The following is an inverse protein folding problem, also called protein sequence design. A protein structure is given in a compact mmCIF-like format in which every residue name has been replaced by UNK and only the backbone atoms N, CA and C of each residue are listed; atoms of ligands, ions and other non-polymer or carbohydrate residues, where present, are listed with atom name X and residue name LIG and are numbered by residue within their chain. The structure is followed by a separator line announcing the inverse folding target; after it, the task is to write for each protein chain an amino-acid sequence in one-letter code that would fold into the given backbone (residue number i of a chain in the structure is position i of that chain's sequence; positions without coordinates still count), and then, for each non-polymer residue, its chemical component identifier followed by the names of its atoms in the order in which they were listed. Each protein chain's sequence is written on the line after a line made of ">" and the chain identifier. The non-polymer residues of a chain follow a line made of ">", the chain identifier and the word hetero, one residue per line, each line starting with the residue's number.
data_IF_819860941964
#
_entry.id   IF_819860941964
#
_cell.length_a   1.000
_cell.length_b   1.000
_cell.length_c   1.000
_cell.angle_alpha   90.00
_cell.angle_beta   90.00
_cell.angle_gamma   90.00
#
_symmetry.space_group_name_H-M   'P 1'
#
loop_
_entity.id
_entity.type
_entity.pdbx_description
1 polymer ?
#
# COMPACT_ATOMS: atom_id res chain seq x y z
N UNK A 1 10.54 -3.25 -15.36
CA UNK A 1 9.31 -3.79 -16.32
C UNK A 1 8.52 -4.68 -15.65
N UNK A 2 8.08 -3.84 -14.41
CA UNK A 2 7.21 -5.02 -13.71
C UNK A 2 5.77 -4.98 -13.93
N UNK A 3 5.07 -6.13 -14.18
CA UNK A 3 3.76 -6.36 -14.95
C UNK A 3 2.68 -6.29 -13.62
N UNK A 4 1.45 -5.28 -13.52
CA UNK A 4 0.29 -4.85 -12.46
C UNK A 4 -0.19 -6.54 -12.48
N UNK A 5 0.11 -7.14 -11.05
CA UNK A 5 -0.36 -8.21 -10.70
C UNK A 5 -2.13 -8.03 -10.45
N UNK A 6 -2.85 -8.58 -11.78
CA UNK A 6 -3.92 -8.37 -11.97
C UNK A 6 -4.77 -9.57 -11.44
N UNK A 7 -5.73 -9.08 -10.27
CA UNK A 7 -6.30 -10.08 -9.62
C UNK A 7 -8.16 -10.01 -9.63
N UNK A 8 -8.73 -11.47 -9.81
CA UNK A 8 -9.81 -11.45 -9.98
C UNK A 8 -10.58 -11.37 -8.82
N UNK A 9 -11.40 -10.65 -8.26
CA UNK A 9 -11.83 -10.88 -6.83
C UNK A 9 -13.58 -10.83 -7.07
N UNK A 10 -14.69 -11.83 -6.76
CA UNK A 10 -15.94 -11.96 -6.73
C UNK A 10 -15.93 -10.97 -8.22
N UNK A 11 -15.25 -11.50 -9.95
CA UNK A 11 -15.92 -10.94 -10.92
C UNK A 11 -15.36 -9.50 -11.14
N UNK A 12 -14.53 -8.85 -10.31
CA UNK A 12 -13.83 -7.63 -10.20
C UNK A 12 -12.72 -7.88 -11.02
N UNK A 13 -12.15 -7.04 -12.14
CA UNK A 13 -10.49 -6.60 -11.77
C UNK A 13 -10.13 -5.58 -10.72
N UNK A 14 -8.98 -6.28 -9.90
CA UNK A 14 -8.07 -5.00 -9.33
C UNK A 14 -6.39 -5.53 -9.35
N UNK A 15 -5.84 -3.93 -9.80
CA UNK A 15 -5.16 -3.93 -9.88
C UNK A 15 -4.07 -3.05 -9.20
N UNK A 16 -3.20 -3.91 -8.51
CA UNK A 16 -2.35 -3.32 -7.00
C UNK A 16 -0.76 -2.55 -8.26
N UNK A 17 -0.91 -1.54 -7.69
CA UNK A 17 0.70 -0.87 -8.34
C UNK A 17 1.39 -0.18 -7.22
N UNK A 18 2.17 -0.27 -7.19
CA UNK A 18 3.37 0.38 -6.41
C UNK A 18 4.06 1.86 -6.49
N UNK A 19 3.56 2.42 -5.76
CA UNK A 19 4.23 4.33 -5.97
C UNK A 19 5.58 3.97 -6.39
N UNK A 20 5.91 4.56 -7.77
CA UNK A 20 6.79 4.70 -8.92
C UNK A 20 7.38 4.24 -10.04
N UNK A 21 6.10 3.18 -9.83
CA UNK A 21 5.95 2.11 -11.29
C UNK A 21 5.59 2.67 -12.21
N UNK A 22 5.41 2.69 -13.68
CA UNK A 22 4.91 3.02 -15.01
C UNK A 22 4.12 2.03 -15.46
N UNK A 23 2.65 2.28 -15.72
CA UNK A 23 1.88 0.61 -16.46
C UNK A 23 1.33 1.33 -17.86
N UNK A 24 0.62 -0.07 -18.72
CA UNK A 24 0.15 0.55 -19.98
C UNK A 24 -1.45 0.39 -20.15
N UNK A 25 -1.92 1.41 -20.77
CA UNK A 25 -3.09 1.65 -20.99
C UNK A 25 -4.08 0.64 -20.92
N UNK A 26 -5.75 0.48 -19.48
CA UNK A 26 -6.02 0.10 -19.68
C UNK A 26 -7.55 0.72 -18.89
N UNK A 27 -8.59 0.08 -19.48
CA UNK A 27 -10.21 0.70 -19.43
C UNK A 27 -10.21 0.23 -18.37
N UNK A 28 -9.79 1.33 -17.23
CA UNK A 28 -10.13 1.44 -15.67
C UNK A 28 -11.49 2.12 -15.16
N UNK A 29 -12.10 1.84 -14.44
CA UNK A 29 -13.63 2.00 -13.90
C UNK A 29 -13.16 3.68 -12.79
N UNK A 30 -12.10 2.92 -11.64
CA UNK A 30 -11.91 4.29 -10.75
C UNK A 30 -10.52 4.04 -10.37
N UNK A 31 -9.56 4.78 -9.52
CA UNK A 31 -8.67 5.07 -8.83
C UNK A 31 -8.78 5.06 -7.44
N UNK A 32 -7.63 4.13 -6.75
CA UNK A 32 -7.93 4.73 -5.21
C UNK A 32 -6.10 5.15 -4.93
N UNK A 33 -5.86 5.67 -4.67
CA UNK A 33 -4.23 6.17 -4.84
C UNK A 33 -4.23 6.34 -3.11
N UNK A 34 -3.20 5.87 -2.25
CA UNK A 34 -2.59 6.39 -1.08
C UNK A 34 -2.39 7.94 -1.32
N UNK A 35 -2.53 8.52 0.01
CA UNK A 35 -2.46 9.81 0.41
C UNK A 35 -0.78 10.03 0.28
N UNK A 36 -0.33 9.48 0.40
CA UNK A 36 1.19 10.19 -0.22
C UNK A 36 1.60 10.67 -1.69
N UNK A 37 2.34 11.73 -1.17
CA UNK A 37 2.30 12.71 -2.59
C UNK A 37 2.96 11.44 -4.21
N UNK A 38 4.08 10.87 -3.81
CA UNK A 38 4.47 9.54 -4.57
C UNK A 38 3.28 8.68 -5.44
N UNK A 39 2.26 8.27 -4.25
CA UNK A 39 1.46 7.49 -5.37
C UNK A 39 0.22 8.38 -5.85
N UNK A 40 -0.03 9.77 -5.42
CA UNK A 40 -0.89 10.15 -6.11
C UNK A 40 -0.25 10.32 -7.46
N UNK A 41 0.98 11.09 -7.67
CA UNK A 41 1.95 11.60 -8.63
C UNK A 41 1.56 9.98 -9.98
N UNK A 42 2.06 8.70 -9.27
CA UNK A 42 1.69 7.72 -9.94
C UNK A 42 0.53 7.90 -10.84
N UNK A 43 -0.66 7.75 -9.83
CA UNK A 43 -2.00 7.32 -10.50
C UNK A 43 -2.15 8.81 -11.14
N UNK A 44 -1.88 10.00 -11.21
CA UNK A 44 -2.27 10.90 -12.28
C UNK A 44 -1.43 10.71 -13.37
N UNK A 45 0.02 9.85 -13.14
CA UNK A 45 0.57 9.68 -14.82
C UNK A 45 -0.10 8.37 -15.57
N UNK A 46 -0.77 7.19 -14.67
CA UNK A 46 -1.57 6.13 -15.22
C UNK A 46 -2.86 6.67 -15.43
N UNK A 47 -3.57 7.41 -14.22
CA UNK A 47 -4.88 7.92 -15.21
C UNK A 47 -4.82 8.75 -16.24
N UNK A 48 -3.90 10.13 -16.79
CA UNK A 48 -3.60 10.55 -17.73
C UNK A 48 -4.96 11.60 -17.79
N UNK A 49 -6.02 10.97 -18.67
CA UNK A 49 -7.05 12.19 -18.90
C UNK A 49 -8.27 11.27 -19.17
N UNK A 50 -8.16 10.51 -18.12
CA UNK A 50 -9.52 9.68 -17.59
C UNK A 50 -10.66 10.63 -17.06
N UNK A 51 -11.52 11.10 -16.97
CA UNK A 51 -12.66 11.80 -16.45
C UNK A 51 -13.12 11.11 -15.00
N UNK A 52 -12.68 9.73 -14.94
CA UNK A 52 -13.38 9.00 -13.46
C UNK A 52 -13.26 9.57 -12.05
N UNK A 53 -13.39 8.84 -11.63
CA UNK A 53 -13.07 9.45 -10.11
C UNK A 53 -12.48 9.08 -9.30
N UNK A 54 -11.27 9.99 -8.89
CA UNK A 54 -10.15 9.35 -7.51
C UNK A 54 -10.48 9.57 -6.36
N UNK A 55 -10.34 8.55 -5.72
CA UNK A 55 -10.65 8.67 -4.35
C UNK A 55 -9.50 7.88 -3.59
N UNK A 56 -9.03 9.19 -2.87
CA UNK A 56 -7.70 8.83 -1.80
C UNK A 56 -8.45 7.78 -0.92
N UNK A 57 -7.72 7.17 -0.41
CA UNK A 57 -7.73 6.36 1.27
C UNK A 57 -6.65 6.09 1.97
N UNK A 58 -6.44 6.75 2.73
CA UNK A 58 -5.43 6.85 4.26
C UNK A 58 -4.88 5.72 4.48
N UNK A 59 -5.73 4.41 4.62
CA UNK A 59 -5.59 3.14 5.16
C UNK A 59 -3.82 2.51 3.85
N UNK A 60 -4.38 3.10 2.34
CA UNK A 60 -3.55 2.58 1.64
C UNK A 60 -2.09 2.94 2.02
N UNK A 61 -2.04 4.23 2.98
CA UNK A 61 -0.03 4.52 3.09
C UNK A 61 0.53 3.83 3.44
N UNK A 62 1.75 3.90 3.26
CA UNK A 62 2.76 2.95 3.64
C UNK A 62 2.75 2.23 5.35
N UNK A 63 3.56 1.46 5.32
CA UNK A 63 4.07 1.09 7.23
C UNK A 63 4.16 2.19 7.63
N UNK A 64 3.98 2.33 8.99
CA UNK A 64 4.37 3.16 9.82
C UNK A 64 5.10 3.20 10.61
N UNK A 65 6.38 3.44 10.34
CA UNK A 65 7.80 3.00 11.27
C UNK A 65 7.94 4.17 12.56
N UNK A 66 7.00 5.50 12.40
CA UNK A 66 7.02 6.50 13.78
C UNK A 66 8.16 7.33 13.57
N UNK A 67 7.86 8.37 14.56
CA UNK A 67 9.14 9.47 14.05
C UNK A 67 10.61 8.56 14.70
N UNK A 68 10.71 7.98 15.55
CA UNK A 68 11.93 6.98 16.38
C UNK A 68 12.38 6.24 14.91
N UNK A 69 11.85 5.35 14.57
CA UNK A 69 12.93 4.70 13.70
C UNK A 69 12.45 4.87 12.13
N UNK A 70 11.51 6.06 11.73
CA UNK A 70 11.03 6.30 9.97
C UNK A 70 12.31 7.26 9.95
N UNK A 71 13.14 7.00 8.37
CA UNK A 71 13.66 7.58 7.96
C UNK A 71 15.65 7.60 8.16
N UNK A 72 15.94 6.05 8.94
CA UNK A 72 16.93 6.18 9.36
C UNK A 72 17.74 4.68 8.34
N UNK A 73 18.71 5.41 8.05
CA UNK A 73 19.33 4.22 7.10
C UNK A 73 19.91 3.43 7.80
N UNK A 74 19.81 1.75 7.16
CA UNK A 74 20.50 0.60 8.12
C UNK A 74 21.18 0.66 9.37
N UNK A 75 22.74 1.36 9.03
CA UNK A 75 23.19 1.53 9.99
C UNK A 75 23.42 2.16 11.05
N UNK A 76 22.46 3.50 10.58
CA UNK A 76 22.14 4.56 11.99
C UNK A 76 20.88 3.53 12.56
N UNK A 77 20.02 2.46 12.00
CA UNK A 77 18.82 1.93 12.71
C UNK A 77 19.57 0.43 13.61
N UNK A 78 20.69 0.31 13.44
CA UNK A 78 21.13 -0.90 14.21
C UNK A 78 21.90 -0.11 15.24
N UNK A 79 22.68 1.43 15.31
CA UNK A 79 23.48 2.00 15.91
C UNK A 79 22.43 2.34 17.03
N UNK A 80 21.48 2.89 16.84
CA UNK A 80 20.44 3.41 17.76
C UNK A 80 19.42 2.23 18.05
N UNK A 81 19.03 1.55 17.76
CA UNK A 81 17.85 0.79 18.26
C UNK A 81 18.29 -0.59 18.29
N UNK A 82 19.42 -1.31 17.98
CA UNK A 82 20.32 -2.29 18.58
C UNK A 82 19.05 -3.71 18.10
N UNK A 83 18.63 -4.08 19.47
CA UNK A 83 17.74 -5.35 19.42
C UNK A 83 16.68 -4.77 19.07
N UNK A 84 16.08 -3.97 19.30
CA UNK A 84 14.75 -3.56 18.37
C UNK A 84 14.48 -3.74 17.10
N UNK A 85 16.14 -3.31 16.47
CA UNK A 85 16.31 -3.43 14.85
C UNK A 85 16.27 -4.02 14.44
N UNK A 86 17.26 -5.45 15.42
CA UNK A 86 17.78 -6.80 15.22
C UNK A 86 15.91 -7.59 15.06
N UNK A 87 14.99 -6.93 16.14
CA UNK A 87 13.60 -7.92 16.29
C UNK A 87 12.60 -6.93 15.07
N UNK A 88 12.98 -6.46 14.44
CA UNK A 88 12.57 -5.90 12.94
C UNK A 88 12.78 -6.72 11.69
N UNK A 89 14.14 -7.61 12.13
CA UNK A 89 14.44 -8.14 10.62
C UNK A 89 13.96 -9.20 10.83
N UNK A 90 14.08 -10.13 12.30
CA UNK A 90 13.63 -11.53 12.14
C UNK A 90 12.24 -11.41 12.74
N UNK A 91 11.44 -10.66 13.27
CA UNK A 91 10.01 -10.94 13.79
C UNK A 91 9.34 -9.43 13.76
N UNK A 92 8.93 -9.02 13.04
CA UNK A 92 8.67 -8.01 12.74
C UNK A 92 7.17 -7.65 12.84
N UNK A 93 6.45 -8.84 13.36
CA UNK A 93 5.34 -9.08 13.56
C UNK A 93 5.18 -8.36 15.06
N UNK A 94 6.01 -8.79 15.72
CA UNK A 94 5.98 -8.89 17.36
C UNK A 94 7.25 -7.51 17.21
N UNK A 95 7.85 -6.86 16.73
CA UNK A 95 8.51 -5.26 16.66
C UNK A 95 7.34 -4.71 17.36
N UNK A 96 7.49 -4.26 18.80
CA UNK A 96 7.10 -2.82 18.62
C UNK A 96 7.77 -1.27 19.41
N UNK A 97 7.30 -0.62 18.75
CA UNK A 97 7.60 0.65 18.93
C UNK A 97 6.95 2.14 19.44
N UNK A 98 7.34 2.89 20.46
CA UNK A 98 6.44 3.37 20.66
C UNK A 98 5.16 3.32 21.08
N UNK A 99 4.69 1.81 21.33
CA UNK A 99 3.52 1.42 22.06
C UNK A 99 2.90 0.34 20.51
N UNK A 100 3.32 1.07 19.62
CA UNK A 100 2.77 0.49 18.27
C UNK A 100 3.37 -1.08 17.33
N UNK A 101 2.63 -1.66 17.18
CA UNK A 101 2.98 -3.01 16.12
C UNK A 101 3.33 -2.47 14.85
N UNK A 102 4.04 -1.61 14.37
CA UNK A 102 4.00 -1.42 13.00
C UNK A 102 3.20 -2.53 11.42
N UNK A 103 3.79 -3.90 11.74
CA UNK A 103 3.14 -4.60 10.61
C UNK A 103 1.82 -5.26 11.29
N UNK A 104 1.42 -5.11 12.47
CA UNK A 104 0.13 -5.43 13.05
C UNK A 104 -1.03 -4.83 12.56
N UNK A 105 -0.92 -3.42 12.16
CA UNK A 105 -1.42 -2.48 12.04
C UNK A 105 -1.50 -2.35 11.04
N UNK A 106 -0.81 -2.22 10.04
CA UNK A 106 -1.05 -2.42 8.47
C UNK A 106 -1.33 -3.23 8.20
N UNK A 107 -1.55 -4.57 8.55
CA UNK A 107 -2.17 -5.42 8.38
C UNK A 107 -4.06 -5.29 8.41
N UNK A 108 -4.07 -5.08 9.73
CA UNK A 108 -5.45 -3.93 10.05
C UNK A 108 -5.58 -3.15 9.16
N UNK A 109 -5.51 -2.30 8.87
CA UNK A 109 -5.58 -1.17 7.59
C UNK A 109 -6.11 -2.04 6.35
N UNK A 110 -4.96 -2.70 5.89
CA UNK A 110 -4.96 -3.65 4.57
C UNK A 110 -6.27 -4.23 4.33
N UNK A 111 -7.06 -4.88 5.13
CA UNK A 111 -8.28 -5.60 5.52
C UNK A 111 -9.02 -4.71 5.51
N UNK A 112 -8.89 -3.52 6.04
CA UNK A 112 -10.46 -2.84 6.55
C UNK A 112 -10.23 -1.75 5.04
N UNK A 113 -9.24 -1.80 3.86
CA UNK A 113 -9.64 -1.25 2.85
C UNK A 113 -10.46 -2.11 1.54
N UNK A 114 -10.09 -3.50 1.65
CA UNK A 114 -11.06 -4.66 0.80
C UNK A 114 -12.33 -4.00 1.37
N UNK A 115 -12.99 -3.90 2.33
CA UNK A 115 -14.60 -3.00 2.17
C UNK A 115 -14.37 -1.80 0.72
N UNK A 116 -13.92 -0.81 1.23
CA UNK A 116 -13.96 0.32 0.21
C UNK A 116 -13.42 -0.37 -1.36
N UNK A 117 -13.24 -1.40 -1.33
CA UNK A 117 -12.72 -1.75 -2.68
C UNK A 117 -13.38 -2.60 -3.67
N UNK A 118 -14.28 -3.06 -2.44
CA UNK A 118 -15.53 -3.90 -3.10
C UNK A 118 -16.76 -3.31 -3.35
N UNK A 119 -16.85 -2.41 -2.42
CA UNK A 119 -18.28 -1.38 -2.61
C UNK A 119 -18.23 -0.72 -3.63
N UNK A 120 -17.41 -1.04 -4.57
CA UNK A 120 -17.41 0.30 -5.42
C UNK A 120 -18.31 -0.34 -6.84
N UNK A 121 -19.20 0.54 -7.49
CA UNK A 121 -19.68 -0.19 -8.80
C UNK A 121 -18.99 -0.64 -9.71
N UNK A 122 -18.13 -0.42 -9.84
CA UNK A 122 -16.41 -0.43 -10.92
C UNK A 122 -16.21 -1.95 -11.28
N UNK A 123 -16.49 -2.23 -12.73
CA UNK A 123 -16.17 -3.58 -12.85
C UNK A 123 -14.16 -3.77 -13.18
N UNK A 124 -13.45 -2.52 -12.77
CA UNK A 124 -12.27 -2.56 -12.70
C UNK A 124 -11.69 -1.32 -11.79
N UNK A 125 -10.96 -1.62 -11.10
CA UNK A 125 -10.27 -0.92 -9.55
C UNK A 125 -8.92 -1.14 -9.79
N UNK A 126 -8.10 0.40 -9.99
CA UNK A 126 -6.98 0.77 -9.89
C UNK A 126 -6.82 1.39 -8.78
N UNK A 127 -5.67 0.31 -8.01
CA UNK A 127 -4.99 0.79 -6.40
C UNK A 127 -3.90 0.95 -6.38
N UNK A 128 -3.16 2.57 -6.21
CA UNK A 128 -1.80 2.56 -6.32
C UNK A 128 -1.74 3.26 -5.21
N UNK A 129 -0.41 2.28 -4.11
CA UNK A 129 0.21 2.08 -2.93
C UNK A 129 1.41 1.53 -2.77
N UNK A 130 2.01 1.31 -2.17
CA UNK A 130 3.07 0.89 -1.72
C UNK A 130 3.58 -0.74 -1.08
N UNK A 131 4.50 -0.91 -1.38
CA UNK A 131 4.93 -2.32 -1.58
C UNK A 131 4.76 -3.18 -0.35
N UNK A 132 4.64 -2.10 0.95
CA UNK A 132 4.06 -3.41 2.41
C UNK A 132 2.90 -3.50 2.44
N UNK A 133 1.63 -1.83 1.92
CA UNK A 133 0.74 -2.10 1.74
C UNK A 133 0.15 -3.13 0.58
N UNK A 134 0.46 -3.19 -0.29
CA UNK A 134 -0.03 -4.09 -1.50
C UNK A 134 0.30 -5.43 -1.25
N UNK A 135 1.60 -5.93 -0.43
CA UNK A 135 1.60 -7.51 0.60
C UNK A 135 0.45 -7.86 1.37
N UNK A 136 0.46 -6.84 2.31
CA UNK A 136 -0.82 -6.45 3.34
C UNK A 136 -2.45 -6.84 2.56
N UNK A 137 -2.68 -6.52 1.32
CA UNK A 137 -3.77 -6.15 0.76
C UNK A 137 -4.13 -8.02 0.42
N UNK A 138 -3.27 -8.10 -0.68
CA UNK A 138 -3.22 -9.72 -0.97
C UNK A 138 -3.52 -10.27 -0.13
N UNK A 139 -2.51 -10.70 1.04
CA UNK A 139 -2.32 -11.61 1.97
C UNK A 139 -3.43 -11.37 3.37
N UNK A 140 -4.42 -10.15 2.96
CA UNK A 140 -5.91 -10.02 3.50
C UNK A 140 -7.50 -10.15 2.82
N UNK A 141 -7.25 -10.65 1.09
CA UNK A 141 -7.99 -10.62 0.69
C UNK A 141 -9.03 -12.23 1.22
N UNK A 142 -10.17 -12.13 1.06
CA UNK A 142 -11.29 -12.87 1.64
C UNK A 142 -12.20 -13.49 0.77
#
# INVERSE_FOLDING_TARGET
>A
MFVPEEYSLRGRFIYLIDAGLEVGEGALGIVIPSPLIRSNRTAEVIWGSCKEEIITDSDLREIDLYSSFQGLLKHEGKAKFGAAYHQWQIDAANFNIDDHYPVRELWARARSCWTKILTHESMSVLVVAHNAVNQALVATEA
#
